data_IF_525859803326
#
_entry.id   IF_525859803326
#
_cell.length_a   1.000
_cell.length_b   1.000
_cell.length_c   1.000
_cell.angle_alpha   90.00
_cell.angle_beta   90.00
_cell.angle_gamma   90.00
#
_symmetry.space_group_name_H-M   'P 1'
#
loop_
_entity.id
_entity.type
_entity.pdbx_description
1 polymer ?
#
# COMPACT_ATOMS: atom_id res chain seq x y z
N UNK A 1 -12.00 22.61 32.09
CA UNK A 1 -12.73 21.32 31.28
C UNK A 1 -11.65 20.86 29.93
N UNK A 2 -11.42 20.15 30.61
CA UNK A 2 -10.15 19.10 30.12
C UNK A 2 -10.79 18.42 28.58
N UNK A 3 -10.36 19.63 27.25
CA UNK A 3 -10.43 18.50 26.29
C UNK A 3 -9.95 17.55 25.74
N UNK A 4 -10.60 16.27 25.73
CA UNK A 4 -9.87 14.95 25.73
C UNK A 4 -9.68 14.90 23.98
N UNK A 5 -8.44 15.49 23.97
CA UNK A 5 -7.47 14.78 22.63
C UNK A 5 -7.71 13.46 22.71
N UNK A 6 -8.38 12.46 22.04
CA UNK A 6 -7.76 11.18 21.78
C UNK A 6 -5.53 11.03 21.82
N UNK A 7 -5.72 10.40 22.51
CA UNK A 7 -4.36 9.94 22.88
C UNK A 7 -4.67 8.60 21.99
N UNK A 8 -3.86 8.60 20.74
CA UNK A 8 -3.70 7.09 20.05
C UNK A 8 -2.73 6.36 21.17
N UNK A 9 -3.00 5.60 21.72
CA UNK A 9 -1.74 4.72 22.38
C UNK A 9 -0.93 3.93 21.73
N UNK A 10 0.16 4.45 21.03
CA UNK A 10 1.54 3.95 20.60
C UNK A 10 2.47 2.80 20.74
N UNK A 11 1.71 2.46 22.42
CA UNK A 11 2.41 1.26 22.85
C UNK A 11 1.99 0.19 22.81
N UNK A 12 0.47 0.56 22.16
CA UNK A 12 -0.46 -1.08 21.94
C UNK A 12 -0.73 -1.17 20.45
N UNK A 13 0.28 -0.34 19.17
CA UNK A 13 -0.05 -0.27 18.02
C UNK A 13 1.45 -1.16 17.97
N UNK A 14 1.74 -1.06 18.46
CA UNK A 14 3.66 -1.11 18.58
C UNK A 14 3.66 -2.68 18.16
N UNK A 15 3.03 -3.34 18.78
CA UNK A 15 2.99 -5.04 18.27
C UNK A 15 2.23 -5.31 16.73
N UNK A 16 0.92 -5.16 16.77
CA UNK A 16 0.40 -5.05 15.25
C UNK A 16 1.29 -4.34 14.05
N UNK A 17 1.67 -3.02 14.44
CA UNK A 17 2.40 -2.70 13.13
C UNK A 17 4.20 -3.63 13.72
N UNK A 18 4.55 -3.96 14.46
CA UNK A 18 5.99 -5.17 13.68
C UNK A 18 5.21 -6.33 13.37
N UNK A 19 4.30 -7.07 13.43
CA UNK A 19 4.12 -7.98 13.12
C UNK A 19 3.64 -7.49 11.81
N UNK A 20 2.90 -6.67 11.17
CA UNK A 20 2.89 -6.15 9.55
C UNK A 20 3.76 -6.23 8.87
N UNK A 21 5.03 -5.28 9.62
CA UNK A 21 5.90 -4.70 9.24
C UNK A 21 7.26 -6.36 8.66
N UNK A 22 7.10 -7.39 9.52
CA UNK A 22 7.64 -8.38 9.34
C UNK A 22 6.57 -9.48 8.16
N UNK A 23 5.36 -9.37 8.19
CA UNK A 23 4.96 -10.39 7.32
C UNK A 23 5.20 -9.65 6.07
N UNK A 24 5.28 -8.41 5.63
CA UNK A 24 5.37 -7.53 4.57
C UNK A 24 6.97 -7.91 4.16
N UNK A 25 7.97 -7.65 5.16
CA UNK A 25 9.51 -8.44 4.81
C UNK A 25 9.32 -9.60 4.24
N UNK A 26 8.67 -10.74 5.23
CA UNK A 26 8.42 -12.26 4.06
C UNK A 26 8.30 -12.49 2.81
N UNK A 27 6.49 -11.50 2.69
CA UNK A 27 6.38 -11.48 1.52
C UNK A 27 6.84 -11.01 0.44
N UNK A 28 7.56 -9.87 0.53
CA UNK A 28 8.65 -8.85 -0.48
C UNK A 28 10.08 -10.10 -0.42
N UNK A 29 10.11 -10.84 -0.20
CA UNK A 29 11.27 -11.73 0.11
C UNK A 29 12.39 -11.54 0.90
N UNK A 30 11.96 -10.75 2.55
CA UNK A 30 13.12 -11.17 3.17
C UNK A 30 13.46 -9.23 2.82
N UNK A 31 13.21 -8.12 1.92
CA UNK A 31 13.93 -6.92 1.92
C UNK A 31 13.38 -6.04 3.15
N UNK A 32 12.06 -5.76 3.65
CA UNK A 32 11.59 -5.30 4.23
C UNK A 32 11.80 -4.80 5.79
N UNK A 33 13.13 -5.56 5.98
CA UNK A 33 13.52 -5.36 7.26
C UNK A 33 14.37 -4.28 7.06
N UNK A 34 14.32 -2.77 7.00
CA UNK A 34 15.42 -1.70 6.78
C UNK A 34 15.64 -0.86 7.77
N UNK A 35 15.77 -1.49 9.47
CA UNK A 35 16.62 -0.34 10.43
C UNK A 35 17.68 -1.15 10.74
N UNK A 36 17.79 -2.75 11.04
CA UNK A 36 18.42 -3.63 11.86
C UNK A 36 20.11 -4.08 11.04
N UNK A 37 19.57 -4.23 9.76
CA UNK A 37 20.72 -4.58 8.81
C UNK A 37 21.49 -3.60 8.03
N UNK A 38 20.53 -2.40 7.76
CA UNK A 38 21.25 -1.21 7.56
C UNK A 38 22.47 -0.61 7.98
N UNK A 39 23.01 -0.91 9.18
CA UNK A 39 23.82 -0.56 10.29
C UNK A 39 24.92 -1.33 10.37
N UNK A 40 25.37 -2.59 9.72
CA UNK A 40 26.41 -3.36 9.36
C UNK A 40 26.87 -3.79 8.13
N UNK A 41 25.93 -4.03 7.51
CA UNK A 41 26.34 -4.90 6.07
C UNK A 41 26.09 -3.89 5.26
N UNK A 42 25.78 -2.87 4.69
CA UNK A 42 25.59 -1.88 3.56
C UNK A 42 26.96 -1.48 3.21
N UNK A 43 28.15 -1.24 4.07
CA UNK A 43 28.76 -1.02 3.03
C UNK A 43 29.84 -1.63 2.38
N UNK A 44 29.59 -2.98 3.10
CA UNK A 44 31.04 -4.20 2.79
C UNK A 44 30.02 -4.66 1.47
N UNK A 45 28.62 -5.17 1.71
CA UNK A 45 27.34 -5.77 0.91
C UNK A 45 27.55 -4.63 -0.54
N UNK A 46 27.48 -3.35 -0.46
CA UNK A 46 27.59 -2.62 -1.97
C UNK A 46 28.92 -2.69 -2.06
N UNK A 47 30.24 -2.44 -1.24
CA UNK A 47 31.50 -2.96 -1.91
C UNK A 47 31.69 -3.54 -2.43
N UNK A 48 31.04 -4.83 -1.93
CA UNK A 48 31.06 -6.41 -2.40
C UNK A 48 30.35 -6.87 -4.02
N UNK A 49 29.31 -5.77 -4.19
CA UNK A 49 28.58 -6.24 -5.46
C UNK A 49 28.99 -5.01 -6.03
N UNK A 50 29.44 -4.21 -6.43
CA UNK A 50 30.39 -2.89 -7.08
C UNK A 50 31.49 -3.93 -7.03
N UNK A 51 31.99 -4.22 -6.24
CA UNK A 51 33.65 -4.92 -6.76
C UNK A 51 33.11 -6.55 -7.81
N UNK A 52 31.86 -7.04 -7.84
CA UNK A 52 31.89 -7.85 -8.74
C UNK A 52 31.42 -7.36 -10.08
N UNK A 53 30.53 -6.49 -9.94
CA UNK A 53 29.80 -5.92 -10.94
C UNK A 53 31.22 -5.37 -11.98
N UNK A 54 32.14 -4.64 -11.48
CA UNK A 54 33.33 -4.00 -11.72
C UNK A 54 34.39 -5.14 -12.22
N UNK A 55 34.13 -6.36 -12.03
CA UNK A 55 34.94 -7.36 -12.24
C UNK A 55 34.44 -8.14 -13.76
N UNK A 56 32.90 -8.04 -14.47
CA UNK A 56 32.78 -8.36 -15.40
C UNK A 56 33.74 -7.71 -16.44
N UNK A 57 33.71 -8.30 -17.37
CA UNK A 57 33.75 -6.99 -18.94
C UNK A 57 32.54 -7.10 -19.86
N UNK A 58 31.58 -6.07 -19.31
CA UNK A 58 29.90 -6.15 -19.22
C UNK A 58 30.52 -4.21 -20.22
N UNK A 59 29.22 -4.79 -21.36
CA UNK A 59 29.28 -4.15 -23.11
C UNK A 59 28.28 -2.72 -22.34
N UNK A 60 28.68 -1.90 -22.88
CA UNK A 60 28.06 -0.30 -22.74
C UNK A 60 26.41 -0.72 -22.29
N UNK A 61 25.63 -1.76 -23.48
CA UNK A 61 24.56 -2.08 -22.98
C UNK A 61 23.81 -2.56 -22.14
N UNK A 62 24.71 -3.83 -21.20
CA UNK A 62 24.67 -4.15 -19.94
C UNK A 62 25.16 -3.27 -18.99
N UNK A 63 25.80 -2.06 -18.77
CA UNK A 63 25.95 -1.23 -17.98
C UNK A 63 24.71 -0.37 -17.84
N UNK A 64 23.96 0.00 -19.33
CA UNK A 64 22.74 0.87 -19.15
C UNK A 64 21.76 -0.30 -18.42
N UNK A 65 21.54 -1.40 -18.72
CA UNK A 65 20.59 -2.07 -18.39
C UNK A 65 20.57 -2.56 -16.64
N UNK A 66 21.66 -2.60 -15.99
CA UNK A 66 22.18 -2.83 -14.80
C UNK A 66 21.69 -1.75 -14.02
N UNK A 67 22.21 0.07 -14.45
CA UNK A 67 22.03 0.98 -13.74
C UNK A 67 20.18 1.28 -14.01
N UNK A 68 19.56 0.72 -15.13
CA UNK A 68 17.86 1.01 -14.77
C UNK A 68 17.40 0.19 -14.00
N UNK A 69 17.98 -1.06 -14.19
CA UNK A 69 16.97 -2.16 -13.25
C UNK A 69 17.35 -2.00 -11.73
N UNK A 70 18.83 -1.43 -11.02
CA UNK A 70 18.83 -0.52 -9.64
C UNK A 70 18.16 -0.04 -9.30
N UNK A 71 17.92 1.34 -10.10
CA UNK A 71 16.71 2.58 -10.17
C UNK A 71 15.89 1.95 -10.09
N UNK A 72 15.21 1.16 -10.63
CA UNK A 72 13.77 0.53 -10.85
C UNK A 72 13.46 -0.20 -9.70
N UNK A 73 14.44 -0.90 -9.51
CA UNK A 73 14.28 -1.76 -7.92
C UNK A 73 13.96 -1.07 -6.85
N UNK A 74 14.96 -0.08 -6.86
CA UNK A 74 15.41 1.23 -5.44
C UNK A 74 13.76 1.50 -5.51
N UNK A 75 13.23 2.28 -6.32
CA UNK A 75 12.01 3.31 -6.41
C UNK A 75 10.72 2.32 -5.90
N UNK A 76 10.74 1.11 -6.43
CA UNK A 76 10.00 -0.26 -6.22
C UNK A 76 10.18 -0.44 -4.81
N UNK A 77 10.98 -0.20 -4.17
CA UNK A 77 11.41 -0.48 -2.72
C UNK A 77 10.95 0.77 -1.89
N UNK A 78 11.11 1.81 -2.14
CA UNK A 78 10.42 3.14 -1.41
C UNK A 78 9.09 3.27 -1.54
N UNK A 79 8.70 2.97 -2.75
CA UNK A 79 7.66 3.13 -2.77
C UNK A 79 6.47 1.30 -1.96
N UNK A 80 7.17 0.38 -1.22
CA UNK A 80 6.45 -0.49 -0.58
C UNK A 80 6.72 -0.03 0.88
N UNK A 81 7.64 0.67 1.04
CA UNK A 81 8.22 1.48 2.21
C UNK A 81 7.32 1.91 2.79
N UNK A 82 7.00 3.18 1.64
CA UNK A 82 6.17 4.11 1.92
C UNK A 82 4.47 3.58 2.56
N UNK A 83 4.30 2.72 1.59
CA UNK A 83 2.71 2.34 1.63
C UNK A 83 2.76 1.68 2.61
N UNK A 84 3.70 0.93 3.44
CA UNK A 84 3.54 0.10 4.64
C UNK A 84 3.94 1.39 6.14
N UNK A 85 4.75 2.16 5.85
CA UNK A 85 4.70 3.08 6.73
C UNK A 85 3.31 4.02 6.97
N UNK A 86 2.56 4.32 5.69
CA UNK A 86 1.44 4.57 5.65
C UNK A 86 0.21 3.82 6.16
N UNK A 87 0.22 2.98 6.33
CA UNK A 87 -0.75 2.11 6.38
C UNK A 87 -0.24 1.49 8.44
N UNK A 88 0.56 2.06 8.75
CA UNK A 88 0.68 1.68 10.55
C UNK A 88 -0.23 3.11 11.07
N UNK A 89 -0.67 3.95 11.04
CA UNK A 89 -1.63 5.07 11.50
C UNK A 89 -2.72 4.21 11.55
N UNK A 90 -3.04 3.40 10.28
CA UNK A 90 -4.84 2.91 10.41
C UNK A 90 -4.83 1.56 10.97
N UNK A 91 -4.01 0.71 11.74
CA UNK A 91 -4.06 0.28 12.12
C UNK A 91 -4.67 -0.07 13.51
N UNK A 92 -5.58 -1.24 13.85
CA UNK A 92 -6.37 -1.41 15.21
C UNK A 92 -5.72 -2.03 16.24
N UNK A 93 -5.57 -1.66 17.77
CA UNK A 93 -4.86 -2.23 18.79
C UNK A 93 -5.15 -3.66 18.47
N UNK A 94 -6.24 -4.04 18.08
CA UNK A 94 -6.90 -5.59 17.70
C UNK A 94 -6.53 -6.41 16.67
N UNK A 95 -5.77 -5.33 15.55
CA UNK A 95 -5.44 -5.94 14.23
C UNK A 95 -5.02 -7.12 14.29
N UNK A 96 -4.98 -8.33 13.38
CA UNK A 96 -4.17 -9.25 12.91
C UNK A 96 -3.64 -9.63 12.13
N UNK A 97 -2.38 -8.27 11.82
CA UNK A 97 -1.24 -8.97 10.71
C UNK A 97 -0.76 -10.26 10.38
N UNK A 98 -1.04 -10.96 11.53
CA UNK A 98 -0.22 -12.33 11.16
C UNK A 98 -1.06 -13.10 10.20
N UNK A 99 -2.57 -12.78 10.55
CA UNK A 99 -3.73 -14.27 9.80
C UNK A 99 -3.72 -13.61 7.85
N UNK A 100 -2.94 -12.49 7.83
CA UNK A 100 -3.23 -11.61 6.56
C UNK A 100 -2.23 -12.88 5.23
N UNK A 101 -3.07 -13.29 4.24
CA UNK A 101 -2.80 -14.74 3.53
C UNK A 101 -1.08 -14.13 2.88
N UNK A 102 -0.05 -14.93 3.14
CA UNK A 102 1.30 -14.36 2.19
C UNK A 102 1.24 -14.27 0.50
N UNK A 103 0.15 -15.15 0.13
CA UNK A 103 0.25 -15.11 -1.57
C UNK A 103 -0.91 -13.84 -1.71
N UNK A 104 -2.02 -13.08 -0.66
CA UNK A 104 -2.65 -12.03 -0.90
C UNK A 104 -1.65 -11.02 -0.78
N UNK A 105 -0.24 -10.69 0.26
CA UNK A 105 0.78 -9.82 0.34
C UNK A 105 1.22 -9.39 -0.94
N UNK A 106 2.12 -11.28 -1.50
CA UNK A 106 2.49 -10.78 -2.65
C UNK A 106 1.93 -10.20 -3.68
N UNK A 107 0.57 -10.59 -3.68
CA UNK A 107 0.05 -9.97 -4.65
C UNK A 107 -0.34 -8.38 -4.96
N UNK A 108 -0.34 -8.24 -3.66
CA UNK A 108 -0.66 -6.49 -3.15
C UNK A 108 0.56 -6.00 -3.68
N UNK A 109 1.50 -6.47 -3.16
CA UNK A 109 2.86 -5.39 -3.51
C UNK A 109 3.34 -5.57 -4.80
N UNK A 110 3.32 -6.99 -5.46
CA UNK A 110 3.61 -7.03 -6.85
C UNK A 110 2.85 -5.56 -7.67
N UNK A 111 1.58 -5.31 -7.43
CA UNK A 111 0.61 -4.14 -7.91
C UNK A 111 1.41 -2.99 -7.74
N UNK A 112 1.45 -2.85 -5.87
CA UNK A 112 1.43 -1.46 -5.19
C UNK A 112 3.19 -1.24 -5.30
N UNK A 113 3.80 -1.70 -5.74
CA UNK A 113 5.35 -1.42 -5.88
C UNK A 113 5.45 -0.25 -6.97
N UNK A 114 5.10 -0.20 -7.84
CA UNK A 114 5.06 0.95 -9.17
C UNK A 114 4.09 1.65 -9.17
N UNK A 115 3.80 2.12 -7.74
CA UNK A 115 2.58 3.55 -7.06
C UNK A 115 3.62 4.32 -6.58
N UNK A 116 3.70 5.64 -6.78
CA UNK A 116 4.65 6.64 -6.73
C UNK A 116 3.83 7.89 -6.29
N UNK A 117 2.45 7.70 -6.56
CA UNK A 117 1.54 8.80 -6.62
C UNK A 117 1.31 8.97 -4.83
N UNK A 118 1.19 10.25 -4.20
CA UNK A 118 1.02 9.95 -2.87
C UNK A 118 -0.47 9.62 -2.37
N UNK A 119 -1.23 10.54 -2.97
CA UNK A 119 -2.72 9.73 -2.67
C UNK A 119 -3.10 8.50 -2.83
N UNK A 120 -2.79 8.18 -4.12
CA UNK A 120 -2.80 6.93 -4.56
C UNK A 120 -1.97 5.90 -3.53
N UNK A 121 -0.80 5.90 -3.03
CA UNK A 121 0.01 4.94 -2.07
C UNK A 121 -0.66 5.07 -0.82
N UNK A 122 -1.55 6.50 -0.03
CA UNK A 122 -2.50 6.63 0.81
C UNK A 122 -3.88 5.32 0.57
N UNK A 123 -4.27 5.57 -0.34
CA UNK A 123 -5.19 4.80 -0.81
C UNK A 123 -4.75 2.93 -0.65
N UNK A 124 -3.96 2.72 -1.02
CA UNK A 124 -2.84 1.66 -0.94
C UNK A 124 -2.76 1.06 0.50
N UNK A 125 -2.25 1.93 1.49
CA UNK A 125 -1.90 2.09 2.50
C UNK A 125 -3.04 1.19 3.71
N UNK A 126 -4.54 1.97 3.12
CA UNK A 126 -5.71 2.28 3.86
C UNK A 126 -6.30 0.11 3.67
N UNK A 127 -5.94 0.37 2.36
CA UNK A 127 -6.59 -1.60 2.06
C UNK A 127 -5.27 -2.34 2.34
N UNK A 128 -4.35 -2.07 2.60
CA UNK A 128 -3.34 -3.07 3.78
C UNK A 128 -3.26 -2.73 5.17
N UNK A 129 -3.67 -1.85 5.60
CA UNK A 129 -4.36 -1.68 7.02
C UNK A 129 -5.89 -2.08 7.43
N UNK A 130 -6.20 -2.08 6.59
CA UNK A 130 -8.07 -2.47 6.27
C UNK A 130 -8.08 -4.09 6.48
N UNK A 131 -6.77 -5.09 5.45
CA UNK A 131 -6.95 -6.34 5.24
C UNK A 131 -6.67 -6.65 6.88
N UNK A 132 -5.31 -6.17 7.55
CA UNK A 132 -4.66 -6.28 8.68
C UNK A 132 -5.75 -6.66 9.73
N UNK A 133 -6.61 -5.08 10.19
CA UNK A 133 -7.63 -5.21 10.86
C UNK A 133 -8.36 -6.51 11.03
N UNK A 134 -9.12 -6.70 9.63
CA UNK A 134 -9.83 -7.46 9.25
C UNK A 134 -9.59 -8.30 8.06
N UNK A 135 -8.78 -9.36 8.42
CA UNK A 135 -8.46 -10.55 7.25
C UNK A 135 -9.29 -11.26 6.52
N UNK A 136 -9.07 -11.29 5.31
CA UNK A 136 -10.33 -11.51 4.37
C UNK A 136 -11.24 -10.49 3.75
N UNK A 137 -11.03 -9.35 4.15
CA UNK A 137 -11.88 -8.00 3.87
C UNK A 137 -11.90 -7.67 2.50
N UNK A 138 -10.30 -7.68 2.03
CA UNK A 138 -10.13 -7.52 0.91
C UNK A 138 -9.43 -8.75 -0.37
N UNK A 139 -10.67 -8.84 -1.22
CA UNK A 139 -10.06 -10.13 -2.26
C UNK A 139 -8.85 -9.08 -3.15
N UNK A 140 -8.14 -10.26 -3.86
CA UNK A 140 -7.28 -10.49 -4.64
C UNK A 140 -7.94 -9.61 -6.43
N UNK A 141 -9.24 -9.65 -6.09
CA UNK A 141 -9.97 -8.79 -7.25
C UNK A 141 -10.09 -7.49 -7.14
N UNK A 142 -10.59 -6.93 -5.78
CA UNK A 142 -10.17 -5.48 -5.28
C UNK A 142 -8.57 -5.21 -5.42
N UNK A 143 -7.50 -5.52 -5.31
CA UNK A 143 -6.56 -5.16 -5.27
C UNK A 143 -5.84 -4.66 -7.23
N UNK A 144 -6.69 -6.21 -7.94
CA UNK A 144 -5.97 -5.72 -9.66
C UNK A 144 -7.13 -4.74 -9.99
N UNK A 145 -9.04 -4.11 -9.29
CA UNK A 145 -9.14 -3.09 -9.62
C UNK A 145 -8.62 -1.73 -9.92
N UNK A 146 -8.01 -1.80 -7.87
CA UNK A 146 -7.35 -0.71 -7.98
C UNK A 146 -5.86 -0.60 -8.43
N UNK A 147 -5.52 -1.24 -9.29
CA UNK A 147 -3.99 -1.52 -9.73
C UNK A 147 -4.20 -1.04 -11.40
N UNK A 148 -5.36 -0.72 -11.78
CA UNK A 148 -5.88 -0.01 -13.23
C UNK A 148 -6.52 1.26 -13.04
N UNK A 149 -6.79 1.75 -11.43
CA UNK A 149 -7.94 3.03 -11.58
C UNK A 149 -6.70 4.21 -11.45
N UNK A 150 -6.84 5.34 -12.28
CA UNK A 150 -6.35 6.28 -12.37
C UNK A 150 -6.89 7.45 -10.97
N UNK A 151 -5.82 8.15 -10.46
CA UNK A 151 -6.60 8.84 -9.19
C UNK A 151 -7.64 10.05 -9.35
N UNK A 152 -7.62 10.27 -11.17
CA UNK A 152 -9.39 11.04 -11.68
C UNK A 152 -10.64 9.92 -11.15
N UNK A 153 -10.47 8.79 -11.78
CA UNK A 153 -11.28 7.85 -11.72
C UNK A 153 -11.61 7.21 -9.74
N UNK A 154 -10.22 7.14 -9.31
CA UNK A 154 -10.30 7.23 -7.40
C UNK A 154 -11.28 8.40 -7.10
N UNK A 155 -11.17 9.46 -7.84
CA UNK A 155 -11.83 10.56 -7.09
C UNK A 155 -13.65 10.63 -7.31
N UNK A 156 -13.59 10.31 -8.51
CA UNK A 156 -14.70 10.29 -9.07
C UNK A 156 -15.35 8.54 -8.10
N UNK A 157 -15.81 8.11 -8.44
CA UNK A 157 -15.39 6.57 -7.46
C UNK A 157 -16.08 7.27 -6.18
N UNK A 158 -14.78 7.99 -5.47
CA UNK A 158 -15.45 8.32 -3.97
C UNK A 158 -16.40 9.17 -3.95
N UNK A 159 -16.89 10.44 -4.72
CA UNK A 159 -17.39 11.76 -5.21
C UNK A 159 -18.94 10.61 -5.37
N UNK A 160 -18.95 9.45 -6.48
CA UNK A 160 -19.85 8.85 -6.28
C UNK A 160 -20.89 8.05 -4.96
N UNK A 161 -19.93 7.31 -4.31
CA UNK A 161 -19.59 6.23 -3.00
C UNK A 161 -20.45 7.70 -2.10
N UNK A 162 -20.09 8.98 -1.92
CA UNK A 162 -20.87 9.75 -1.07
C UNK A 162 -22.48 9.71 -0.86
N UNK A 163 -22.85 9.58 -2.08
CA UNK A 163 -24.16 9.73 -2.85
C UNK A 163 -24.95 8.02 -2.00
N UNK A 164 -24.14 7.20 -1.32
CA UNK A 164 -24.39 5.54 -1.29
C UNK A 164 -24.70 5.78 0.19
N UNK A 165 -26.28 5.45 0.54
CA UNK A 165 -26.73 5.06 1.63
C UNK A 165 -26.77 3.70 2.46
N UNK A 166 -26.40 3.21 3.34
CA UNK A 166 -26.05 2.17 3.76
C UNK A 166 -27.29 1.92 5.10
N UNK A 167 -28.32 0.87 5.05
CA UNK A 167 -29.25 0.76 6.10
C UNK A 167 -28.37 -0.19 7.27
N UNK A 168 -28.45 0.03 8.28
CA UNK A 168 -27.95 -0.58 9.18
C UNK A 168 -28.58 -1.80 9.68
N UNK A 169 -29.92 -2.11 9.24
CA UNK A 169 -31.01 -2.58 9.94
C UNK A 169 -31.11 -3.57 8.59
N UNK A 170 -31.01 -3.24 7.52
CA UNK A 170 -31.05 -4.29 6.12
C UNK A 170 -30.21 -4.08 5.15
N UNK A 171 -29.28 -5.50 4.45
CA UNK A 171 -28.25 -5.05 3.84
C UNK A 171 -28.67 -4.69 2.48
N UNK A 172 -29.47 -3.80 2.22
CA UNK A 172 -29.84 -3.41 1.15
C UNK A 172 -29.29 -1.56 0.60
N UNK A 173 -28.78 -1.71 -0.27
CA UNK A 173 -27.67 -0.39 -0.79
C UNK A 173 -28.83 0.82 -1.14
N UNK A 174 -28.75 1.76 -0.90
CA UNK A 174 -29.61 2.48 -1.99
C UNK A 174 -28.61 3.55 -2.32
N UNK A 175 -28.86 3.77 -3.94
CA UNK A 175 -28.13 4.71 -4.74
C UNK A 175 -29.18 5.21 -5.22
N UNK A 176 -29.11 7.10 -4.81
CA UNK A 176 -29.68 7.84 -5.39
C UNK A 176 -29.71 8.00 -7.43
N UNK A 177 -30.56 7.56 -7.82
CA UNK A 177 -30.56 7.38 -9.65
C UNK A 177 -31.59 8.43 -9.63
N UNK A 178 -31.88 9.79 -10.49
CA UNK A 178 -32.72 10.65 -10.98
C UNK A 178 -32.52 10.26 -12.55
N UNK A 179 -33.80 9.65 -13.52
CA UNK A 179 -33.76 9.56 -14.49
C UNK A 179 -34.18 11.01 -14.76
N UNK A 180 -34.30 12.27 -14.60
CA UNK A 180 -34.99 13.39 -15.04
C UNK A 180 -34.04 14.49 -14.67
N UNK A 181 -33.05 14.10 -13.49
CA UNK A 181 -32.08 15.35 -13.13
C UNK A 181 -30.49 14.83 -13.55
N UNK A 182 -29.97 15.54 -14.30
CA UNK A 182 -28.51 16.05 -14.46
C UNK A 182 -27.89 15.73 -13.02
N UNK A 183 -28.28 15.47 -12.34
CA UNK A 183 -27.54 15.54 -10.75
C UNK A 183 -26.81 15.17 -10.78
N UNK A 184 -25.71 13.93 -11.42
CA UNK A 184 -24.85 14.06 -11.14
C UNK A 184 -23.76 14.56 -11.92
N UNK A 185 -24.03 15.18 -12.97
CA UNK A 185 -23.51 16.30 -14.04
C UNK A 185 -23.04 17.26 -13.13
N UNK A 186 -24.06 17.68 -12.38
CA UNK A 186 -24.49 19.43 -11.33
C UNK A 186 -23.21 18.98 -10.34
N UNK A 187 -22.81 17.90 -10.36
CA UNK A 187 -21.42 17.46 -8.78
C UNK A 187 -20.37 16.86 -9.83
N UNK A 188 -20.69 17.42 -10.99
CA UNK A 188 -18.73 17.19 -11.79
C UNK A 188 -18.63 15.56 -11.88
N UNK A 189 -19.89 14.61 -11.62
CA UNK A 189 -19.72 13.29 -11.96
C UNK A 189 -20.37 12.75 -13.66
N UNK A 190 -19.55 12.65 -14.37
CA UNK A 190 -19.37 12.09 -15.76
C UNK A 190 -18.82 10.98 -15.98
N UNK A 191 -19.52 10.23 -16.74
CA UNK A 191 -19.35 8.84 -17.08
C UNK A 191 -19.47 8.53 -18.49
#
# INVERSE_FOLDING_TARGET
MSGGGSLINLGELSKPATVLIEKVSDAVGGIAKPWQIKRVANAEAEAAKIKAIAQLEITDLEQRALARMVREEGIKQENIEAITAGAIPHLSADAKPEAIPSDWLAHFFEKSRIVSDGEMQMLWSKILAGEANTPNSFRKKTVELVSTIEKSDASLFTKLCSFVWMFVIRPETAIFYSKTTDFYFKQEISF
#
